data_IF_270742775770
#
_entry.id   IF_270742775770
#
_cell.length_a   1.000
_cell.length_b   1.000
_cell.length_c   1.000
_cell.angle_alpha   90.00
_cell.angle_beta   90.00
_cell.angle_gamma   90.00
#
_symmetry.space_group_name_H-M   'P 1'
#
loop_
_entity.id
_entity.type
_entity.pdbx_description
1 polymer ?
#
# COMPACT_ATOMS: atom_id res chain seq x y z
N UNK A 1 -37.76 -51.08 12.70
CA UNK A 1 -37.18 -50.85 11.37
C UNK A 1 -38.24 -51.23 10.48
N UNK A 2 -38.92 -49.82 10.04
CA UNK A 2 -39.58 -49.53 8.97
C UNK A 2 -39.73 -49.06 7.71
N UNK A 3 -39.84 -50.25 6.90
CA UNK A 3 -39.30 -49.68 5.15
C UNK A 3 -40.50 -49.14 4.79
N UNK A 4 -40.49 -47.92 4.00
CA UNK A 4 -41.60 -47.84 3.02
C UNK A 4 -41.69 -47.76 1.36
N UNK A 5 -42.06 -48.52 0.71
CA UNK A 5 -42.46 -48.27 -0.05
C UNK A 5 -43.16 -47.23 -0.94
N UNK A 6 -42.64 -47.14 -2.04
CA UNK A 6 -43.41 -46.21 -3.51
C UNK A 6 -42.72 -45.34 -4.06
N UNK A 7 -41.83 -46.00 -5.59
CA UNK A 7 -41.31 -44.47 -6.47
C UNK A 7 -42.61 -44.64 -6.97
N UNK A 8 -43.56 -43.10 -7.05
CA UNK A 8 -44.19 -42.44 -8.38
C UNK A 8 -43.25 -42.70 -8.86
N UNK A 9 -43.67 -42.64 -10.62
CA UNK A 9 -42.77 -42.25 -12.08
C UNK A 9 -43.33 -40.64 -11.71
N UNK A 10 -42.65 -39.87 -11.77
CA UNK A 10 -43.08 -38.48 -12.49
C UNK A 10 -42.84 -38.91 -14.18
N UNK A 11 -43.64 -39.09 -14.85
CA UNK A 11 -43.65 -38.68 -16.32
C UNK A 11 -43.72 -37.57 -16.48
N UNK A 12 -42.88 -36.51 -17.57
CA UNK A 12 -43.57 -35.01 -17.46
C UNK A 12 -44.58 -34.98 -18.53
N UNK A 13 -45.60 -34.44 -18.45
CA UNK A 13 -47.03 -34.18 -19.02
C UNK A 13 -46.38 -33.67 -20.12
N UNK A 14 -46.55 -33.79 -21.44
CA UNK A 14 -46.37 -33.81 -22.85
C UNK A 14 -47.51 -32.83 -23.02
N UNK A 15 -46.64 -31.69 -23.19
CA UNK A 15 -47.87 -30.41 -23.61
C UNK A 15 -47.57 -30.42 -25.21
N UNK A 16 -48.59 -30.66 -25.87
CA UNK A 16 -48.02 -30.63 -27.21
C UNK A 16 -48.36 -29.26 -27.74
N UNK A 17 -47.02 -28.98 -28.08
CA UNK A 17 -46.90 -27.48 -28.82
C UNK A 17 -47.42 -27.33 -29.73
N UNK A 18 -48.49 -26.54 -30.60
CA UNK A 18 -49.04 -26.05 -31.82
C UNK A 18 -47.83 -25.04 -32.12
N UNK A 19 -47.11 -25.40 -33.26
CA UNK A 19 -47.02 -24.16 -33.68
C UNK A 19 -47.47 -23.31 -34.72
N UNK A 20 -48.67 -22.77 -34.14
CA UNK A 20 -48.86 -21.66 -35.19
C UNK A 20 -48.37 -19.97 -34.96
N UNK A 21 -47.82 -19.73 -36.19
CA UNK A 21 -46.52 -18.29 -35.74
C UNK A 21 -47.45 -16.70 -35.83
N UNK A 22 -48.46 -16.78 -35.48
CA UNK A 22 -48.86 -15.80 -35.33
C UNK A 22 -49.38 -15.21 -33.55
N UNK A 23 -48.82 -15.51 -32.42
CA UNK A 23 -49.13 -14.83 -31.32
C UNK A 23 -48.11 -14.98 -30.54
N UNK A 24 -46.42 -14.44 -30.70
CA UNK A 24 -45.22 -14.37 -30.11
C UNK A 24 -45.02 -12.86 -29.99
N UNK A 25 -46.18 -11.60 -29.94
CA UNK A 25 -45.47 -10.45 -30.07
C UNK A 25 -45.93 -9.56 -28.39
N UNK A 26 -46.51 -10.31 -27.66
CA UNK A 26 -47.05 -8.95 -26.38
C UNK A 26 -46.83 -10.23 -25.29
N UNK A 27 -45.79 -10.31 -25.17
CA UNK A 27 -45.16 -10.98 -23.52
C UNK A 27 -44.07 -9.48 -23.12
N UNK A 28 -44.78 -8.58 -22.01
CA UNK A 28 -44.22 -7.54 -21.55
C UNK A 28 -42.99 -8.53 -20.79
N UNK A 29 -42.42 -9.07 -20.58
CA UNK A 29 -41.18 -9.63 -19.89
C UNK A 29 -40.20 -10.25 -21.11
N UNK A 30 -40.42 -10.19 -22.00
CA UNK A 30 -39.49 -10.99 -22.82
C UNK A 30 -38.90 -9.71 -23.73
N UNK A 31 -38.08 -9.49 -24.03
CA UNK A 31 -37.13 -8.64 -24.89
C UNK A 31 -36.40 -9.79 -26.28
N UNK A 32 -36.71 -9.79 -27.50
CA UNK A 32 -36.23 -10.11 -28.61
C UNK A 32 -35.11 -9.38 -28.94
N UNK A 33 -33.52 -9.78 -28.59
CA UNK A 33 -32.53 -9.35 -29.54
C UNK A 33 -32.30 -10.37 -30.92
N UNK A 34 -31.45 -9.58 -31.78
CA UNK A 34 -31.17 -10.17 -32.81
C UNK A 34 -30.55 -11.46 -32.47
N UNK A 35 -30.08 -12.27 -33.59
CA UNK A 35 -29.68 -13.63 -33.50
C UNK A 35 -28.21 -13.54 -33.21
N UNK A 36 -27.65 -14.31 -32.44
CA UNK A 36 -26.39 -14.56 -32.21
C UNK A 36 -25.51 -14.63 -33.57
N UNK A 37 -24.19 -14.42 -34.11
CA UNK A 37 -23.95 -14.58 -35.19
C UNK A 37 -23.22 -16.41 -34.86
N UNK A 38 -22.96 -16.59 -33.79
CA UNK A 38 -23.04 -18.14 -33.46
C UNK A 38 -24.06 -19.44 -34.37
N UNK A 39 -25.21 -18.90 -34.39
CA UNK A 39 -26.67 -19.92 -34.39
C UNK A 39 -26.27 -19.67 -36.17
N UNK A 40 -25.72 -18.22 -36.84
CA UNK A 40 -25.82 -17.86 -38.28
C UNK A 40 -24.87 -18.50 -38.72
N UNK A 41 -23.52 -18.91 -38.41
CA UNK A 41 -22.28 -18.99 -38.75
C UNK A 41 -22.38 -20.79 -39.39
N UNK A 42 -21.00 -20.78 -40.07
CA UNK A 42 -21.06 -22.01 -40.89
C UNK A 42 -20.05 -22.46 -40.23
N UNK A 43 -20.05 -23.54 -39.17
CA UNK A 43 -18.82 -24.25 -38.16
C UNK A 43 -18.56 -25.11 -39.28
N UNK A 44 -17.34 -24.59 -39.90
CA UNK A 44 -16.39 -25.59 -40.32
C UNK A 44 -14.97 -26.24 -40.19
N UNK A 45 -14.91 -25.63 -38.85
CA UNK A 45 -13.86 -26.22 -37.62
C UNK A 45 -14.23 -27.13 -37.05
N UNK A 46 -13.33 -27.83 -36.20
CA UNK A 46 -13.28 -28.57 -35.49
C UNK A 46 -13.41 -28.22 -34.00
N UNK A 47 -14.53 -28.63 -32.76
CA UNK A 47 -14.81 -27.69 -31.89
C UNK A 47 -13.46 -27.32 -30.68
N UNK A 48 -12.81 -28.17 -31.18
CA UNK A 48 -11.18 -27.69 -30.49
C UNK A 48 -10.53 -26.26 -30.65
N UNK A 49 -10.97 -26.04 -32.23
CA UNK A 49 -10.45 -24.83 -32.31
C UNK A 49 -10.50 -23.80 -31.84
N UNK A 50 -9.44 -22.53 -31.12
CA UNK A 50 -9.69 -21.47 -30.19
C UNK A 50 -10.87 -20.46 -31.25
N UNK A 51 -10.93 -20.43 -32.56
CA UNK A 51 -12.17 -19.81 -32.96
C UNK A 51 -13.59 -20.00 -32.45
N UNK A 52 -13.63 -21.08 -32.81
CA UNK A 52 -14.80 -21.94 -32.44
C UNK A 52 -15.05 -21.84 -31.24
N UNK A 53 -14.55 -22.25 -30.00
CA UNK A 53 -14.56 -21.96 -28.63
C UNK A 53 -14.87 -20.64 -28.44
N UNK A 54 -14.04 -19.71 -28.85
CA UNK A 54 -14.27 -18.14 -28.59
C UNK A 54 -15.59 -17.65 -29.29
N UNK A 55 -16.07 -18.05 -29.95
CA UNK A 55 -17.56 -17.87 -30.64
C UNK A 55 -18.75 -18.52 -29.80
N UNK A 56 -18.39 -19.95 -29.31
CA UNK A 56 -19.31 -20.31 -28.32
C UNK A 56 -19.09 -20.13 -27.15
N UNK A 57 -18.37 -19.52 -26.40
CA UNK A 57 -18.47 -18.84 -25.48
C UNK A 57 -19.19 -17.27 -25.19
N UNK A 58 -18.77 -16.71 -26.53
CA UNK A 58 -19.34 -15.71 -26.22
C UNK A 58 -20.92 -15.56 -26.78
N UNK A 59 -21.73 -16.84 -27.45
CA UNK A 59 -22.55 -17.30 -27.37
C UNK A 59 -23.35 -17.91 -25.81
N UNK A 60 -22.62 -18.37 -24.98
CA UNK A 60 -23.00 -18.68 -23.52
C UNK A 60 -22.79 -17.23 -22.68
N UNK A 61 -22.14 -16.35 -22.75
CA UNK A 61 -22.26 -15.28 -22.01
C UNK A 61 -23.45 -14.34 -22.37
N UNK A 62 -23.48 -14.15 -23.89
CA UNK A 62 -24.60 -13.77 -24.01
C UNK A 62 -26.17 -13.64 -24.48
N UNK A 63 -25.91 -14.99 -24.44
CA UNK A 63 -27.13 -15.95 -24.77
C UNK A 63 -27.51 -15.80 -26.23
N UNK A 64 -29.08 -16.26 -26.28
CA UNK A 64 -29.43 -16.16 -27.48
C UNK A 64 -30.64 -15.36 -27.96
N UNK A 65 -32.16 -15.23 -28.96
CA UNK A 65 -32.39 -14.25 -29.17
C UNK A 65 -33.77 -14.02 -28.28
N UNK A 66 -33.92 -14.50 -27.13
CA UNK A 66 -34.66 -14.47 -26.14
C UNK A 66 -34.10 -13.79 -24.64
N UNK A 67 -34.27 -12.48 -24.26
CA UNK A 67 -34.24 -12.00 -23.02
C UNK A 67 -35.17 -11.80 -22.22
N UNK A 68 -35.42 -12.73 -20.72
CA UNK A 68 -36.30 -12.99 -20.21
C UNK A 68 -35.56 -11.37 -18.91
N UNK A 69 -36.92 -10.62 -19.08
CA UNK A 69 -36.60 -8.96 -17.88
C UNK A 69 -37.09 -9.81 -16.53
N UNK A 70 -36.46 -10.05 -15.75
CA UNK A 70 -36.96 -10.21 -14.44
C UNK A 70 -37.71 -8.47 -13.94
N UNK A 71 -39.23 -8.17 -13.31
CA UNK A 71 -39.31 -6.98 -12.82
C UNK A 71 -38.70 -6.50 -11.51
N UNK A 72 -38.13 -7.67 -11.04
CA UNK A 72 -36.51 -7.33 -9.97
C UNK A 72 -35.84 -6.47 -10.19
N UNK A 73 -35.39 -6.40 -11.61
CA UNK A 73 -33.50 -6.00 -11.81
C UNK A 73 -33.58 -4.82 -12.07
N UNK A 74 -34.69 -4.17 -12.37
CA UNK A 74 -34.98 -2.44 -12.83
C UNK A 74 -34.06 -1.45 -11.67
N UNK A 75 -33.61 -1.99 -10.44
CA UNK A 75 -32.78 -0.96 -9.61
C UNK A 75 -31.42 -1.15 -9.11
N UNK A 76 -30.88 -2.01 -9.88
CA UNK A 76 -29.62 -1.83 -9.47
C UNK A 76 -29.12 -0.84 -10.10
N UNK A 77 -28.92 0.10 -9.62
CA UNK A 77 -28.27 1.34 -10.43
C UNK A 77 -26.65 1.24 -11.30
N UNK A 78 -27.23 1.70 -12.14
CA UNK A 78 -25.81 0.97 -13.27
C UNK A 78 -24.46 2.01 -12.70
N UNK A 79 -24.79 3.46 -12.27
CA UNK A 79 -23.64 4.16 -11.47
C UNK A 79 -22.69 3.87 -10.66
N UNK A 80 -23.87 2.37 -9.91
CA UNK A 80 -23.17 1.67 -8.66
C UNK A 80 -22.32 0.56 -8.90
N UNK A 81 -22.34 -0.08 -9.87
CA UNK A 81 -21.59 -1.56 -10.69
C UNK A 81 -20.85 -0.33 -11.55
N UNK A 82 -20.73 0.58 -11.99
CA UNK A 82 -19.58 1.00 -12.67
C UNK A 82 -18.78 1.91 -11.58
N UNK A 83 -18.87 2.44 -10.24
CA UNK A 83 -18.41 2.76 -10.10
C UNK A 83 -17.87 1.94 -9.10
N UNK A 84 -17.81 0.33 -9.05
CA UNK A 84 -17.39 -0.70 -7.78
C UNK A 84 -16.62 -1.73 -9.32
N UNK A 85 -16.55 -1.35 -10.73
CA UNK A 85 -16.02 -2.13 -11.73
C UNK A 85 -14.81 -1.11 -11.94
N UNK A 86 -14.73 0.39 -11.63
CA UNK A 86 -13.91 1.70 -11.38
C UNK A 86 -12.56 1.55 -10.77
N UNK A 87 -13.32 0.85 -9.32
CA UNK A 87 -12.43 0.69 -8.23
C UNK A 87 -11.66 -0.61 -8.24
N UNK A 88 -12.01 -1.40 -8.75
CA UNK A 88 -11.48 -2.99 -8.98
C UNK A 88 -10.29 -2.77 -10.43
N UNK A 89 -10.74 -2.17 -11.14
CA UNK A 89 -9.60 -1.56 -12.09
C UNK A 89 -8.62 -0.58 -12.09
N UNK A 90 -8.63 0.47 -11.07
CA UNK A 90 -7.72 0.96 -10.29
C UNK A 90 -6.85 0.45 -9.07
N UNK A 91 -7.59 -0.67 -8.26
CA UNK A 91 -7.18 -1.48 -7.48
C UNK A 91 -6.07 -2.32 -8.62
N UNK A 92 -6.33 -3.28 -9.27
CA UNK A 92 -5.63 -3.90 -10.58
C UNK A 92 -4.41 -3.33 -11.47
N UNK A 93 -4.56 -1.95 -11.10
CA UNK A 93 -3.61 -0.99 -12.40
C UNK A 93 -2.23 -1.04 -11.01
N UNK A 94 -2.96 -0.27 -10.05
CA UNK A 94 -1.93 -0.14 -8.55
C UNK A 94 -0.90 -1.55 -8.51
N UNK A 95 -2.07 -2.77 -8.20
CA UNK A 95 -1.05 -3.87 -7.85
C UNK A 95 -0.01 -4.43 -9.26
N UNK A 96 -0.36 -3.65 -10.28
CA UNK A 96 0.49 -4.12 -11.65
C UNK A 96 1.29 -3.68 -11.58
N UNK A 97 1.80 -2.24 -11.38
CA UNK A 97 2.65 -1.29 -11.56
C UNK A 97 3.65 -1.30 -10.22
N UNK A 98 3.27 -2.02 -9.00
CA UNK A 98 3.34 -2.47 -7.84
C UNK A 98 4.71 -3.59 -8.36
N UNK A 99 3.83 -4.43 -8.98
CA UNK A 99 4.25 -6.16 -9.31
C UNK A 99 5.70 -5.49 -10.45
N UNK A 100 5.82 -4.64 -11.08
CA UNK A 100 6.28 -4.23 -12.09
C UNK A 100 7.47 -3.47 -11.66
N UNK A 101 7.79 -3.22 -10.66
CA UNK A 101 8.29 -2.27 -9.92
C UNK A 101 9.36 -3.45 -8.63
N UNK A 102 8.06 -4.31 -8.34
CA UNK A 102 9.10 -5.41 -7.87
C UNK A 102 10.09 -6.51 -8.60
N UNK A 103 9.41 -6.42 -9.92
CA UNK A 103 10.13 -7.30 -11.24
C UNK A 103 11.55 -6.29 -11.27
N UNK A 104 11.62 -4.78 -11.41
CA UNK A 104 12.41 -4.01 -11.79
C UNK A 104 13.73 -3.72 -10.90
N UNK A 105 12.82 -3.95 -9.55
CA UNK A 105 14.10 -4.25 -8.46
C UNK A 105 14.62 -4.81 -8.21
N UNK A 106 14.19 -6.63 -8.27
CA UNK A 106 14.63 -7.52 -8.72
C UNK A 106 15.80 -7.57 -9.48
N UNK A 107 15.97 -7.33 -10.85
CA UNK A 107 16.56 -7.11 -11.94
C UNK A 107 17.76 -6.22 -11.72
N UNK A 108 17.51 -5.72 -10.88
CA UNK A 108 18.73 -3.82 -10.75
C UNK A 108 19.27 -4.34 -9.17
N UNK A 109 19.22 -5.29 -8.45
CA UNK A 109 19.97 -5.56 -7.05
C UNK A 109 20.24 -6.64 -6.85
N UNK A 110 19.79 -8.07 -7.61
CA UNK A 110 20.19 -9.08 -8.03
C UNK A 110 20.61 -9.31 -9.46
N UNK A 111 21.76 -10.26 -8.88
CA UNK A 111 22.17 -11.28 -10.45
C UNK A 111 21.46 -12.08 -11.44
N UNK A 112 21.98 -12.13 -12.25
CA UNK A 112 20.72 -13.51 -12.87
C UNK A 112 20.78 -14.54 -12.26
N UNK A 113 21.78 -15.52 -11.54
CA UNK A 113 21.61 -16.36 -10.45
C UNK A 113 20.56 -15.87 -9.10
N UNK A 114 20.03 -15.11 -9.15
CA UNK A 114 19.22 -14.46 -8.24
C UNK A 114 19.85 -14.13 -6.74
N UNK A 115 21.46 -13.97 -6.78
CA UNK A 115 22.23 -13.39 -6.10
C UNK A 115 22.34 -11.90 -5.50
N UNK A 116 22.60 -11.70 -4.54
CA UNK A 116 22.84 -9.66 -4.55
C UNK A 116 24.08 -9.47 -4.64
N UNK A 117 23.85 -9.53 -5.84
CA UNK A 117 25.15 -8.21 -6.14
C UNK A 117 26.01 -7.31 -4.89
N UNK A 118 27.58 -7.90 -4.52
CA UNK A 118 27.76 -7.57 -3.24
C UNK A 118 28.95 -5.84 -3.81
N UNK A 119 28.80 -6.10 -4.94
CA UNK A 119 29.18 -4.51 -5.40
C UNK A 119 28.54 -3.68 -6.33
N UNK A 120 27.55 -4.25 -6.60
CA UNK A 120 26.57 -2.74 -7.05
C UNK A 120 26.49 -1.92 -6.13
N UNK A 121 26.74 -0.60 -6.60
CA UNK A 121 26.56 0.89 -6.02
C UNK A 121 25.32 0.75 -5.06
N UNK A 122 24.18 0.54 -6.11
CA UNK A 122 22.95 0.82 -5.44
C UNK A 122 22.61 -0.17 -4.16
N UNK A 123 23.25 -1.51 -4.22
CA UNK A 123 22.94 -2.32 -3.14
C UNK A 123 23.58 -1.76 -1.49
N UNK A 124 24.64 -0.63 -1.58
CA UNK A 124 24.80 0.02 -0.41
C UNK A 124 24.28 1.34 -0.42
N UNK A 125 23.16 1.73 -1.00
CA UNK A 125 22.85 3.31 -0.89
C UNK A 125 21.64 3.28 0.27
N UNK A 126 21.64 2.34 1.25
CA UNK A 126 20.38 2.06 2.31
C UNK A 126 20.92 1.81 3.80
N UNK A 127 20.16 2.03 4.68
CA UNK A 127 19.87 1.73 5.85
C UNK A 127 19.18 1.11 6.50
N UNK A 128 19.27 0.19 7.07
CA UNK A 128 17.89 -0.47 7.64
C UNK A 128 18.29 -0.41 9.14
N UNK A 129 17.58 0.56 9.81
CA UNK A 129 17.42 0.59 12.07
C UNK A 129 16.06 -0.19 12.08
N UNK A 130 16.58 -0.37 13.56
CA UNK A 130 15.39 -1.11 14.46
C UNK A 130 15.11 0.17 14.68
N UNK A 131 13.75 0.75 14.59
CA UNK A 131 13.37 2.22 14.86
C UNK A 131 11.97 1.95 15.99
N UNK A 132 11.81 2.17 17.22
CA UNK A 132 11.03 2.37 18.19
C UNK A 132 10.48 3.75 18.68
N UNK A 133 9.40 3.97 19.21
CA UNK A 133 8.99 5.14 19.55
C UNK A 133 8.34 4.86 21.00
N UNK A 134 8.66 5.50 22.21
CA UNK A 134 7.51 5.70 23.52
C UNK A 134 7.87 6.34 24.51
N UNK A 135 6.64 6.75 25.10
CA UNK A 135 6.34 8.07 26.15
C UNK A 135 7.49 7.58 27.27
N UNK A 136 7.94 8.62 27.89
CA UNK A 136 8.86 8.62 29.22
C UNK A 136 7.98 9.08 30.03
N UNK A 137 6.46 9.50 30.26
CA UNK A 137 5.53 9.33 31.02
C UNK A 137 5.72 8.11 32.44
N UNK A 138 5.85 9.48 33.81
CA UNK A 138 5.78 8.50 34.78
C UNK A 138 4.37 8.01 35.14
N UNK A 139 3.30 8.20 34.50
CA UNK A 139 1.92 7.16 35.20
C UNK A 139 1.72 5.98 34.16
N UNK A 140 3.11 6.04 33.42
CA UNK A 140 2.35 4.51 32.55
C UNK A 140 3.59 3.72 32.05
N UNK A 141 4.05 2.68 32.96
CA UNK A 141 5.00 1.75 32.07
C UNK A 141 5.54 2.39 30.88
N UNK A 142 6.19 2.56 30.12
CA UNK A 142 7.06 3.07 29.49
C UNK A 142 6.32 2.16 27.78
N UNK A 143 5.09 2.19 27.72
CA UNK A 143 4.34 1.86 26.56
C UNK A 143 4.60 2.27 25.15
N UNK A 144 5.05 0.99 24.06
CA UNK A 144 5.55 1.42 22.50
C UNK A 144 4.36 2.24 22.29
N UNK A 145 4.85 3.46 21.78
CA UNK A 145 3.94 4.23 21.13
C UNK A 145 3.69 3.57 19.43
N UNK A 146 5.18 3.20 19.05
CA UNK A 146 5.53 2.49 17.89
C UNK A 146 6.30 1.75 18.86
N UNK A 147 5.85 0.06 18.32
CA UNK A 147 6.41 -1.04 18.70
C UNK A 147 8.21 -1.05 17.93
N UNK A 148 9.11 -1.62 18.32
CA UNK A 148 10.31 -1.83 17.71
C UNK A 148 9.82 -2.76 16.32
N UNK A 149 10.68 -2.29 15.38
CA UNK A 149 10.40 -2.52 13.76
C UNK A 149 11.44 -2.60 12.82
N UNK A 150 12.13 -2.97 12.10
CA UNK A 150 13.12 -2.87 11.12
C UNK A 150 12.13 -1.67 9.88
N UNK A 151 12.80 -0.30 10.13
CA UNK A 151 12.65 0.38 8.98
C UNK A 151 14.40 0.29 8.12
N UNK A 152 13.73 0.10 6.68
CA UNK A 152 14.91 0.16 5.84
C UNK A 152 14.48 1.40 4.79
N UNK A 153 15.67 2.61 5.04
CA UNK A 153 15.65 3.81 4.20
C UNK A 153 16.49 3.55 3.22
N UNK A 154 16.19 4.25 1.90
CA UNK A 154 17.15 4.75 0.68
C UNK A 154 17.68 6.06 0.77
N UNK A 155 18.80 6.11 1.07
CA UNK A 155 19.39 7.46 1.05
C UNK A 155 18.90 8.48 -0.38
N UNK A 156 18.21 9.28 0.33
CA UNK A 156 17.66 10.62 -0.93
C UNK A 156 16.57 9.77 -1.66
N UNK A 157 16.23 8.41 -0.69
CA UNK A 157 14.85 7.81 -2.00
C UNK A 157 13.98 7.42 -0.95
N UNK A 158 13.24 5.90 -1.20
CA UNK A 158 12.33 5.32 -0.38
C UNK A 158 12.17 5.15 1.01
N UNK A 159 11.33 5.45 1.86
CA UNK A 159 11.54 5.90 3.57
C UNK A 159 12.34 6.70 3.72
N UNK A 160 12.89 7.73 3.27
CA UNK A 160 13.98 8.55 3.90
C UNK A 160 13.40 10.36 3.39
N UNK A 161 13.83 11.02 4.35
CA UNK A 161 13.35 12.69 4.55
C UNK A 161 14.57 13.38 4.35
N UNK A 162 14.37 14.22 4.52
CA UNK A 162 15.57 15.76 4.79
C UNK A 162 15.35 15.76 6.31
N UNK A 163 16.77 16.17 6.40
CA UNK A 163 16.91 16.29 7.81
C UNK A 163 16.16 17.30 8.81
N UNK A 164 15.96 18.45 8.00
CA UNK A 164 15.82 19.85 8.19
C UNK A 164 13.92 19.16 8.16
N UNK A 165 13.64 18.60 7.60
CA UNK A 165 12.05 18.68 7.45
C UNK A 165 11.66 17.77 8.03
N UNK A 166 12.52 16.55 8.74
CA UNK A 166 12.10 15.60 9.42
C UNK A 166 12.56 16.41 10.91
N UNK A 167 12.97 17.20 11.38
CA UNK A 167 13.47 18.51 12.28
C UNK A 167 12.11 19.05 12.82
N UNK A 168 11.69 19.91 11.51
CA UNK A 168 10.36 20.87 11.19
C UNK A 168 9.11 20.32 11.61
N UNK A 169 8.65 18.98 10.63
CA UNK A 169 7.79 17.96 10.97
C UNK A 169 7.06 17.26 12.24
N UNK A 170 8.61 17.27 13.22
CA UNK A 170 8.37 16.07 14.13
C UNK A 170 9.01 16.44 15.08
N UNK A 171 9.56 17.33 15.36
CA UNK A 171 10.25 18.21 16.25
C UNK A 171 10.08 19.56 16.71
N UNK A 172 9.78 20.33 16.00
CA UNK A 172 9.75 21.41 16.08
C UNK A 172 8.04 21.96 15.83
N UNK A 173 7.16 21.42 15.73
CA UNK A 173 6.08 21.18 15.42
C UNK A 173 4.94 20.90 16.52
N UNK A 174 4.33 21.89 17.33
CA UNK A 174 3.66 22.19 18.36
C UNK A 174 2.86 21.08 17.97
N UNK A 175 2.21 21.37 17.27
CA UNK A 175 0.16 20.89 16.69
C UNK A 175 0.71 18.82 16.54
N UNK A 176 2.02 18.49 16.20
CA UNK A 176 2.27 17.39 16.41
C UNK A 176 2.12 16.24 17.57
N UNK A 177 1.38 15.52 16.94
CA UNK A 177 0.59 14.41 18.20
C UNK A 177 1.16 12.95 17.67
N UNK A 178 1.33 12.24 18.79
CA UNK A 178 1.37 10.69 18.81
C UNK A 178 0.45 10.32 17.99
N UNK A 179 0.71 9.91 16.94
CA UNK A 179 -0.34 8.70 15.98
C UNK A 179 -0.83 7.30 17.62
N UNK A 180 -0.14 7.07 18.06
CA UNK A 180 -0.99 5.59 18.85
C UNK A 180 -2.47 6.39 19.52
N UNK A 181 -3.14 5.81 18.91
CA UNK A 181 -4.66 6.16 19.33
C UNK A 181 -4.58 6.24 21.13
N UNK A 182 -3.48 4.94 21.79
CA UNK A 182 -3.62 4.85 23.18
C UNK A 182 -2.47 5.86 23.64
N UNK A 183 -2.11 6.38 23.19
CA UNK A 183 -1.13 7.73 23.77
C UNK A 183 -1.43 8.99 24.00
N UNK A 184 -2.28 9.14 24.85
CA UNK A 184 -2.50 10.83 25.48
C UNK A 184 -0.93 11.62 25.99
N UNK A 185 -0.42 11.13 25.96
CA UNK A 185 1.15 11.76 26.48
C UNK A 185 1.36 13.06 25.40
N UNK A 186 2.36 14.01 25.94
CA UNK A 186 2.26 15.23 24.75
C UNK A 186 3.80 14.45 24.04
N UNK A 187 3.55 15.24 22.69
CA UNK A 187 4.84 14.69 22.46
C UNK A 187 6.19 15.18 22.33
N UNK A 188 6.49 15.94 23.32
CA UNK A 188 7.71 16.14 24.55
C UNK A 188 8.64 15.38 24.83
N UNK A 189 7.44 14.54 25.85
CA UNK A 189 7.71 13.50 26.21
C UNK A 189 8.16 12.01 25.46
N UNK A 190 8.00 11.89 24.47
CA UNK A 190 8.41 11.03 23.42
C UNK A 190 10.23 10.47 23.27
N UNK A 191 10.29 9.70 23.22
CA UNK A 191 11.95 8.96 22.74
C UNK A 191 11.62 8.23 21.60
N UNK A 192 12.49 8.73 20.18
CA UNK A 192 12.55 8.18 19.34
C UNK A 192 13.84 7.58 19.23
N UNK A 193 14.06 5.81 19.16
CA UNK A 193 14.99 5.47 18.90
C UNK A 193 15.48 4.73 17.69
N UNK A 194 16.58 5.02 17.36
CA UNK A 194 16.98 3.87 16.05
C UNK A 194 18.23 3.31 16.65
N UNK A 195 17.91 2.38 15.97
CA UNK A 195 19.25 1.57 16.46
C UNK A 195 20.01 0.60 15.30
N UNK A 196 21.28 0.79 15.26
CA UNK A 196 21.96 -0.13 14.06
C UNK A 196 23.23 -0.14 14.35
N UNK A 197 23.37 -1.91 14.71
CA UNK A 197 24.50 -2.77 14.52
C UNK A 197 24.56 -2.67 16.26
N UNK A 198 25.47 -2.37 16.91
CA UNK A 198 26.17 -1.96 17.71
C UNK A 198 25.43 -0.52 18.80
N UNK A 199 24.97 0.52 17.69
CA UNK A 199 24.70 2.01 17.60
C UNK A 199 23.63 2.23 17.85
N UNK A 200 23.51 3.14 18.71
CA UNK A 200 22.11 3.91 19.67
C UNK A 200 21.82 5.27 19.32
N UNK A 201 20.71 5.69 18.65
CA UNK A 201 20.56 6.87 18.17
C UNK A 201 19.26 7.21 19.15
N UNK A 202 19.22 8.50 19.95
CA UNK A 202 17.63 8.64 20.63
C UNK A 202 17.73 10.22 20.21
N UNK A 203 16.34 10.32 19.93
CA UNK A 203 15.99 11.59 19.80
C UNK A 203 14.83 11.86 20.89
N UNK A 204 15.09 13.09 21.73
CA UNK A 204 13.98 13.96 22.78
C UNK A 204 14.23 14.79 22.97
N UNK A 205 13.07 15.53 23.18
CA UNK A 205 12.56 16.92 23.07
C UNK A 205 12.65 17.87 24.46
N UNK A 206 13.01 18.82 24.35
CA UNK A 206 12.91 19.53 25.45
C UNK A 206 12.38 20.90 24.95
N UNK A 207 11.89 21.87 26.02
CA UNK A 207 11.41 23.00 25.92
C UNK A 207 12.76 23.86 26.54
N UNK A 208 13.48 24.70 26.06
CA UNK A 208 13.96 25.71 26.18
C UNK A 208 13.61 26.47 27.53
N UNK A 209 13.78 27.02 28.46
CA UNK A 209 13.05 28.15 29.31
C UNK A 209 13.93 29.64 28.75
N UNK A 210 14.52 29.77 27.99
CA UNK A 210 14.62 31.31 27.71
C UNK A 210 14.21 31.18 26.04
N UNK A 211 13.67 32.62 26.15
CA UNK A 211 13.73 33.25 24.85
C UNK A 211 14.72 33.32 24.64
N UNK A 212 15.11 32.95 23.30
CA UNK A 212 16.61 33.48 22.51
C UNK A 212 15.98 34.51 21.90
N UNK A 213 15.39 36.06 22.28
CA UNK A 213 14.79 37.08 21.97
C UNK A 213 15.55 37.44 20.61
N UNK A 214 16.91 37.58 20.43
CA UNK A 214 17.58 37.61 19.58
C UNK A 214 17.40 36.90 18.09
N UNK A 215 17.40 35.81 18.05
CA UNK A 215 17.61 34.65 16.91
C UNK A 215 16.06 34.34 16.71
N UNK A 216 16.29 34.48 15.54
CA UNK A 216 15.14 33.85 14.74
C UNK A 216 14.63 32.65 14.63
N UNK A 217 13.04 32.78 15.11
CA UNK A 217 12.33 31.70 14.87
C UNK A 217 12.20 30.80 13.88
N UNK A 218 12.48 31.39 12.45
CA UNK A 218 12.29 30.39 11.41
C UNK A 218 13.38 29.55 10.94
N UNK A 219 14.54 29.77 11.99
CA UNK A 219 15.99 29.30 11.51
C UNK A 219 16.15 28.01 12.75
N UNK A 220 16.80 27.01 11.86
CA UNK A 220 17.28 26.07 13.36
C UNK A 220 18.76 26.30 13.56
N UNK A 221 19.09 25.79 14.29
CA UNK A 221 20.33 26.09 15.17
C UNK A 221 20.41 24.67 16.02
N UNK A 222 22.32 24.83 15.57
CA UNK A 222 23.07 23.43 15.81
C UNK A 222 24.11 23.62 16.74
N UNK A 223 24.27 22.32 17.32
CA UNK A 223 25.28 22.75 18.58
C UNK A 223 25.52 21.08 19.04
N UNK A 224 26.56 20.68 19.16
CA UNK A 224 27.13 19.36 20.02
C UNK A 224 27.78 19.36 21.62
N UNK A 225 27.15 18.48 21.92
CA UNK A 225 28.46 18.23 23.23
C UNK A 225 29.24 16.96 23.33
N UNK A 226 30.59 17.20 23.62
CA UNK A 226 31.51 16.03 23.78
C UNK A 226 31.19 15.37 25.37
N UNK A 227 30.92 14.22 25.80
CA UNK A 227 31.18 13.90 26.93
C UNK A 227 32.27 13.35 27.21
N UNK A 228 33.78 13.81 26.54
CA UNK A 228 34.85 13.52 26.79
C UNK A 228 35.62 14.46 26.87
N UNK A 229 35.34 15.98 26.10
CA UNK A 229 35.86 16.83 26.46
C UNK A 229 35.07 17.67 27.54
N UNK A 230 34.23 17.16 27.54
CA UNK A 230 33.06 17.93 28.52
C UNK A 230 32.94 19.61 28.02
N UNK A 231 32.93 19.43 26.56
CA UNK A 231 32.61 21.13 25.29
C UNK A 231 31.47 21.15 24.81
N UNK A 232 31.10 22.53 24.81
CA UNK A 232 29.98 22.14 23.66
C UNK A 232 30.48 23.34 22.58
N UNK A 233 29.84 22.78 21.19
CA UNK A 233 30.62 23.57 19.93
C UNK A 233 29.57 24.96 19.98
N UNK A 234 30.11 26.03 19.35
CA UNK A 234 29.73 26.47 18.77
C UNK A 234 28.53 27.01 18.49
N UNK A 235 27.04 27.43 18.73
CA UNK A 235 25.91 27.27 17.97
C UNK A 235 25.81 28.01 16.57
N UNK A 236 25.39 27.29 15.82
CA UNK A 236 25.87 28.06 14.20
C UNK A 236 24.27 27.70 13.92
N UNK A 237 23.90 28.59 12.89
CA UNK A 237 22.42 27.87 11.92
C UNK A 237 22.68 27.07 11.25
N UNK A 238 21.75 26.19 10.59
CA UNK A 238 21.66 24.73 9.95
C UNK A 238 21.66 25.61 8.91
N UNK A 239 22.67 25.52 7.89
CA UNK A 239 22.92 25.59 6.44
C UNK A 239 21.81 24.70 5.46
N UNK A 240 22.06 25.48 4.49
CA UNK A 240 20.86 24.99 3.16
C UNK A 240 21.23 23.27 3.26
N UNK A 241 22.58 22.92 2.59
CA UNK A 241 22.85 21.48 2.55
C UNK A 241 22.84 20.59 3.33
N UNK A 242 22.77 21.04 4.67
CA UNK A 242 22.54 20.44 6.35
C UNK A 242 20.62 19.94 6.64
N UNK A 243 20.26 21.25 6.02
CA UNK A 243 18.52 21.20 5.84
C UNK A 243 18.10 19.91 4.81
N UNK A 244 18.90 20.16 3.30
CA UNK A 244 18.77 19.46 2.66
C UNK A 244 19.01 17.74 2.31
N UNK A 245 19.88 17.46 3.68
CA UNK A 245 20.86 16.37 3.77
C UNK A 245 19.80 14.62 4.25
N UNK A 246 20.03 14.27 3.56
CA UNK A 246 19.38 12.48 3.30
C UNK A 246 19.06 12.28 5.37
N UNK A 247 18.39 11.69 6.32
CA UNK A 247 17.84 11.54 7.19
C UNK A 247 18.72 10.13 7.81
N UNK A 248 18.53 9.60 6.51
CA UNK A 248 19.17 8.17 6.36
C UNK A 248 20.42 8.15 6.80
N UNK A 249 20.91 8.81 5.75
CA UNK A 249 22.76 9.46 5.41
C UNK A 249 23.25 9.80 6.60
N UNK A 250 22.24 11.01 7.48
CA UNK A 250 22.62 11.56 8.73
C UNK A 250 22.80 10.24 9.84
N UNK A 251 21.46 9.48 9.73
CA UNK A 251 22.17 8.29 10.81
C UNK A 251 23.10 7.27 10.45
N UNK A 252 23.24 7.05 9.37
CA UNK A 252 24.78 5.92 8.67
C UNK A 252 26.25 6.74 9.31
N UNK A 253 26.21 8.30 8.94
CA UNK A 253 27.11 9.09 9.15
C UNK A 253 27.22 8.47 11.30
N UNK A 254 26.49 8.77 11.79
CA UNK A 254 26.21 9.02 12.80
C UNK A 254 26.47 7.98 13.87
N UNK A 255 25.69 6.64 13.43
CA UNK A 255 26.84 5.23 13.17
C UNK A 255 28.11 4.86 13.14
N UNK A 256 28.98 5.29 12.27
CA UNK A 256 30.46 5.46 11.78
C UNK A 256 30.79 6.10 12.64
N UNK A 257 30.84 7.55 13.37
CA UNK A 257 31.58 8.02 14.02
C UNK A 257 31.95 7.46 15.14
N UNK A 258 30.54 6.56 15.96
CA UNK A 258 31.13 5.67 17.11
C UNK A 258 32.18 4.63 17.00
N UNK A 259 32.51 4.27 15.80
CA UNK A 259 33.83 3.42 15.35
C UNK A 259 34.97 3.99 15.27
N UNK A 260 34.97 5.41 14.45
CA UNK A 260 35.84 5.98 14.50
C UNK A 260 36.54 6.53 15.52
N UNK A 261 37.75 6.08 16.42
CA UNK A 261 38.74 7.02 17.13
C UNK A 261 39.33 7.85 16.33
N UNK A 262 38.85 8.84 16.31
CA UNK A 262 39.89 10.24 16.44
C UNK A 262 40.42 10.39 16.81
N UNK A 263 42.02 10.20 15.99
CA UNK A 263 43.25 10.15 16.51
C UNK A 263 43.77 11.38 16.52
#
# INVERSE_FOLDING_TARGET
MYFSNSLIPNKPKKTEYNDSPSKREDNPNVIFKPSHYFVTATLTKPASDASVQAALADFRARGGTIQNVCRCSSKTNDDEVKLSVREEIKKLEVEIEEKKRRENLKKFYFTEEGKIDALHPFNHQRISVLFSSFSQSFHFNSTFCVTPSVLTMDFYGRNDINLGAFLERYCFNSTYKCLSAICTAPFLHHVRKFVHGSGCIEILLRQMESSLDEMDSTTIYMWSWCKLCRQVSPVVPMSSDTWTFSFAKYLEFRFQESKINRR
#
